data_IF_454033759854
#
_entry.id   IF_454033759854
#
_cell.length_a   1.000
_cell.length_b   1.000
_cell.length_c   1.000
_cell.angle_alpha   90.00
_cell.angle_beta   90.00
_cell.angle_gamma   90.00
#
_symmetry.space_group_name_H-M   'P 1'
#
loop_
_entity.id
_entity.type
_entity.pdbx_description
1 polymer ?
#
# COMPACT_ATOMS: atom_id res chain seq x y z
N UNK A 1 -13.09 -8.35 -17.65
CA UNK A 1 -12.17 -8.05 -18.27
C UNK A 1 -10.87 -7.81 -17.49
N UNK A 2 -10.16 -8.68 -16.91
CA UNK A 2 -8.84 -7.88 -16.43
C UNK A 2 -7.97 -7.25 -17.40
N UNK A 3 -7.39 -6.19 -16.60
CA UNK A 3 -6.85 -5.19 -17.59
C UNK A 3 -5.39 -5.51 -17.01
N UNK A 4 -4.18 -6.22 -17.57
CA UNK A 4 -3.13 -6.79 -17.01
C UNK A 4 -2.79 -5.38 -17.90
N UNK A 5 -2.44 -4.76 -16.50
CA UNK A 5 -1.47 -3.08 -16.50
C UNK A 5 -0.08 -4.12 -17.48
N UNK A 6 0.10 -3.08 -18.72
CA UNK A 6 1.52 -3.95 -19.07
C UNK A 6 2.41 -3.28 -18.31
N UNK A 7 3.85 -3.64 -17.98
CA UNK A 7 4.94 -3.14 -17.34
C UNK A 7 5.40 -1.78 -18.55
N UNK A 8 5.48 -0.60 -17.93
CA UNK A 8 6.26 0.26 -18.25
C UNK A 8 7.87 0.84 -17.62
N UNK A 9 8.34 1.06 -18.47
CA UNK A 9 9.80 1.89 -18.34
C UNK A 9 9.51 3.10 -17.83
N UNK A 10 9.63 3.40 -16.92
CA UNK A 10 9.49 4.99 -15.99
C UNK A 10 10.92 5.72 -16.33
N UNK A 11 11.83 4.92 -16.01
CA UNK A 11 13.36 5.86 -15.76
C UNK A 11 14.20 4.79 -16.48
N UNK A 12 14.58 5.76 -17.74
CA UNK A 12 16.11 5.26 -17.99
C UNK A 12 17.17 5.58 -18.27
N UNK A 13 18.11 5.34 -17.47
CA UNK A 13 19.83 5.88 -17.40
C UNK A 13 21.03 5.14 -18.43
N UNK A 14 21.63 6.26 -18.75
CA UNK A 14 22.79 5.68 -19.89
C UNK A 14 23.60 5.73 -19.12
N UNK A 15 25.19 4.39 -19.45
CA UNK A 15 26.17 3.91 -18.58
C UNK A 15 26.49 5.12 -17.83
N UNK A 16 26.50 6.32 -18.28
CA UNK A 16 27.44 7.46 -17.70
C UNK A 16 25.94 8.13 -16.51
N UNK A 17 24.87 7.39 -16.20
CA UNK A 17 24.29 7.53 -15.28
C UNK A 17 23.30 8.95 -15.61
N UNK A 18 23.43 9.57 -16.78
CA UNK A 18 22.27 10.31 -17.52
C UNK A 18 20.90 10.03 -17.88
N UNK A 19 19.63 10.31 -17.43
CA UNK A 19 18.55 10.16 -17.49
C UNK A 19 18.46 10.41 -19.33
N UNK A 20 17.58 9.04 -19.93
CA UNK A 20 18.01 9.03 -21.39
C UNK A 20 16.09 8.93 -21.74
N UNK A 21 15.42 8.42 -20.47
CA UNK A 21 14.35 8.27 -21.06
C UNK A 21 13.21 8.54 -19.52
N UNK A 22 11.79 8.67 -19.36
CA UNK A 22 11.20 8.82 -17.90
C UNK A 22 11.61 9.89 -17.04
N UNK A 23 11.57 9.96 -15.64
CA UNK A 23 11.72 10.99 -15.00
C UNK A 23 11.87 10.42 -13.60
N UNK A 24 12.67 10.41 -12.90
CA UNK A 24 12.60 10.72 -11.27
C UNK A 24 11.43 10.40 -10.98
N UNK A 25 10.81 12.01 -11.17
CA UNK A 25 9.16 11.86 -10.55
C UNK A 25 8.42 10.56 -10.87
N UNK A 26 8.25 10.12 -11.74
CA UNK A 26 7.57 8.61 -12.16
C UNK A 26 8.10 7.71 -11.39
N UNK A 27 9.22 7.45 -11.08
CA UNK A 27 9.71 6.51 -10.82
C UNK A 27 9.59 6.34 -9.16
N UNK A 28 9.83 7.57 -8.68
CA UNK A 28 9.16 8.43 -7.06
C UNK A 28 7.53 7.69 -7.01
N UNK A 29 7.18 8.13 -7.98
CA UNK A 29 5.03 7.40 -7.92
C UNK A 29 5.26 6.39 -8.41
N UNK A 30 5.89 5.55 -8.84
CA UNK A 30 5.66 3.87 -8.96
C UNK A 30 6.20 3.40 -7.98
N UNK A 31 6.84 3.71 -7.28
CA UNK A 31 7.72 3.52 -6.00
C UNK A 31 6.67 3.46 -4.79
N UNK A 32 6.14 4.61 -4.56
CA UNK A 32 4.92 5.15 -3.98
C UNK A 32 4.27 4.73 -3.55
N UNK A 33 3.73 4.08 -5.32
CA UNK A 33 2.46 3.46 -5.59
C UNK A 33 2.16 1.64 -4.78
N UNK A 34 3.94 1.47 -4.59
CA UNK A 34 4.65 -0.12 -4.61
C UNK A 34 4.30 -0.42 -2.95
N UNK A 35 3.98 0.52 -1.89
CA UNK A 35 4.07 0.33 -0.86
C UNK A 35 2.59 -0.42 -0.56
N UNK A 36 2.58 -1.50 -0.56
CA UNK A 36 1.20 -2.11 0.18
C UNK A 36 1.52 -1.94 1.62
N UNK A 37 0.51 -0.99 2.19
CA UNK A 37 0.10 -0.97 3.47
C UNK A 37 -0.99 -2.20 3.98
N UNK A 38 -0.60 -2.65 5.04
CA UNK A 38 -1.17 -3.87 5.82
C UNK A 38 -1.16 -3.45 6.92
N UNK A 39 -2.51 -3.13 7.57
CA UNK A 39 -2.38 -3.22 9.18
C UNK A 39 -3.35 -4.13 9.91
N UNK A 40 -2.46 -4.28 10.89
CA UNK A 40 -2.85 -5.38 11.85
C UNK A 40 -3.26 -4.65 13.13
N UNK A 41 -4.42 -4.71 13.69
CA UNK A 41 -4.72 -4.29 15.10
C UNK A 41 -4.96 -5.36 15.97
N UNK A 42 -5.04 -5.12 17.24
CA UNK A 42 -5.71 -6.20 18.22
C UNK A 42 -6.42 -5.13 19.27
N UNK A 43 -7.72 -5.46 19.69
CA UNK A 43 -8.24 -4.67 20.37
C UNK A 43 -9.93 -5.19 20.60
N UNK A 44 -10.24 -4.49 22.04
CA UNK A 44 -11.72 -5.32 22.60
C UNK A 44 -12.79 -4.84 21.58
N UNK A 45 -13.80 -6.10 21.89
CA UNK A 45 -15.03 -5.40 21.30
C UNK A 45 -15.74 -4.16 22.11
N UNK A 46 -15.37 -4.08 23.38
CA UNK A 46 -16.43 -3.52 23.86
C UNK A 46 -15.46 -2.02 24.33
N UNK A 47 -14.22 -2.45 23.88
CA UNK A 47 -13.77 -0.80 23.68
C UNK A 47 -14.15 0.11 22.36
N UNK A 48 -14.34 -0.47 21.55
CA UNK A 48 -14.04 -0.44 20.01
C UNK A 48 -14.97 -0.44 18.79
N UNK A 49 -16.21 -1.83 19.10
CA UNK A 49 -16.96 -1.84 18.73
C UNK A 49 -18.56 -1.22 19.20
N UNK A 50 -18.74 -1.91 19.98
CA UNK A 50 -19.84 -1.16 21.10
C UNK A 50 -19.65 -1.48 22.50
N UNK A 51 -19.74 -0.16 22.62
CA UNK A 51 -18.55 0.33 24.31
C UNK A 51 -19.92 0.62 25.25
N UNK A 52 -21.15 -0.58 24.84
CA UNK A 52 -22.02 -0.72 25.74
C UNK A 52 -22.26 -2.20 26.47
N UNK A 53 -21.51 -3.27 25.34
CA UNK A 53 -21.51 -4.27 25.21
C UNK A 53 -20.68 -5.05 26.64
N UNK A 54 -21.00 -6.46 26.94
CA UNK A 54 -19.79 -7.02 28.06
C UNK A 54 -19.30 -7.49 27.71
N UNK A 55 -19.55 -7.85 26.24
CA UNK A 55 -18.55 -8.73 25.42
C UNK A 55 -17.08 -8.27 25.24
N UNK A 56 -16.11 -9.19 25.90
CA UNK A 56 -14.72 -9.06 26.09
C UNK A 56 -13.89 -9.24 24.88
N UNK A 57 -14.40 -9.83 24.24
CA UNK A 57 -13.30 -10.42 23.17
C UNK A 57 -12.41 -10.06 22.60
N UNK A 58 -11.43 -10.55 22.21
CA UNK A 58 -10.32 -9.58 21.46
C UNK A 58 -10.64 -10.15 20.00
N UNK A 59 -10.34 -9.04 19.12
CA UNK A 59 -10.80 -8.88 17.50
C UNK A 59 -9.54 -8.52 17.03
N UNK A 60 -9.28 -8.83 15.80
CA UNK A 60 -7.84 -9.04 15.06
C UNK A 60 -8.71 -8.49 13.92
N UNK A 61 -8.35 -7.55 13.66
CA UNK A 61 -8.53 -6.67 11.98
C UNK A 61 -6.87 -6.51 11.26
N UNK A 62 -7.83 -6.90 10.10
CA UNK A 62 -6.36 -6.65 9.05
C UNK A 62 -7.09 -5.77 8.04
N UNK A 63 -6.52 -4.56 8.12
CA UNK A 63 -6.80 -3.86 7.39
C UNK A 63 -5.91 -3.43 5.85
N UNK A 64 -6.32 -3.46 4.30
CA UNK A 64 -5.49 -3.30 3.59
C UNK A 64 -5.39 -2.36 2.52
N UNK A 65 -5.20 -1.37 1.87
CA UNK A 65 -4.98 -0.19 1.33
C UNK A 65 -4.25 -0.68 -0.05
N UNK A 66 -4.53 -0.25 -1.00
CA UNK A 66 -4.47 -0.28 -2.04
C UNK A 66 -4.62 0.42 -3.67
#
# INVERSE_FOLDING_TARGET
METMKSWKNVLELSSNRNIVSGSEKALCDAIGRGADLRIYTEFRHNEHIDTSSDNNDLISEVSEFH
#
